data_IF_082099293651
#
_entry.id   IF_082099293651
#
_cell.length_a   1.000
_cell.length_b   1.000
_cell.length_c   1.000
_cell.angle_alpha   90.00
_cell.angle_beta   90.00
_cell.angle_gamma   90.00
#
_symmetry.space_group_name_H-M   'P 1'
#
loop_
_entity.id
_entity.type
_entity.pdbx_description
1 polymer ?
#
# COMPACT_ATOMS: atom_id res chain seq x y z
N UNK A 1 -23.01 -50.05 -45.81
CA UNK A 1 -22.67 -48.98 -44.99
C UNK A 1 -23.54 -48.45 -44.12
N UNK A 2 -22.96 -47.85 -42.85
CA UNK A 2 -23.34 -47.27 -41.76
C UNK A 2 -23.08 -45.96 -42.33
N UNK A 3 -24.90 -45.23 -41.70
CA UNK A 3 -24.95 -43.67 -42.22
C UNK A 3 -24.91 -43.46 -40.49
N UNK A 4 -24.08 -42.46 -40.25
CA UNK A 4 -24.13 -41.92 -38.79
C UNK A 4 -24.87 -40.93 -38.82
N UNK A 5 -25.66 -40.53 -38.49
CA UNK A 5 -26.66 -39.20 -38.51
C UNK A 5 -25.64 -38.56 -37.09
N UNK A 6 -25.30 -37.35 -37.80
CA UNK A 6 -24.75 -36.67 -36.76
C UNK A 6 -25.72 -35.56 -36.54
N UNK A 7 -26.30 -36.01 -35.51
CA UNK A 7 -27.76 -35.04 -35.05
C UNK A 7 -27.64 -33.69 -34.67
N UNK A 8 -27.79 -32.96 -34.92
CA UNK A 8 -27.74 -31.01 -34.70
C UNK A 8 -26.74 -31.17 -32.89
N UNK A 9 -25.80 -30.43 -33.45
CA UNK A 9 -25.20 -29.71 -32.09
C UNK A 9 -26.24 -29.13 -31.53
N UNK A 10 -26.73 -29.11 -30.21
CA UNK A 10 -27.74 -28.65 -29.83
C UNK A 10 -26.55 -27.07 -28.80
N UNK A 11 -25.98 -26.83 -29.80
CA UNK A 11 -25.53 -25.33 -29.61
C UNK A 11 -26.66 -24.31 -29.53
N UNK A 12 -26.91 -24.27 -28.85
CA UNK A 12 -28.13 -22.90 -27.66
C UNK A 12 -27.55 -21.27 -28.02
N UNK A 13 -27.62 -21.07 -28.91
CA UNK A 13 -27.39 -19.58 -29.23
C UNK A 13 -27.39 -18.88 -28.03
N UNK A 14 -27.55 -18.96 -27.58
CA UNK A 14 -27.86 -18.22 -26.24
C UNK A 14 -26.48 -18.12 -25.40
N UNK A 15 -26.34 -19.35 -25.22
CA UNK A 15 -25.19 -19.54 -23.82
C UNK A 15 -23.79 -19.10 -25.15
N UNK A 16 -23.90 -19.41 -26.48
CA UNK A 16 -22.21 -18.25 -27.12
C UNK A 16 -22.59 -17.13 -26.72
N UNK A 17 -23.84 -16.14 -26.19
CA UNK A 17 -23.76 -15.20 -26.80
C UNK A 17 -23.00 -14.31 -25.10
N UNK A 18 -23.46 -15.68 -24.02
CA UNK A 18 -23.43 -15.34 -22.68
C UNK A 18 -21.69 -15.55 -22.21
N UNK A 19 -21.34 -16.98 -23.20
CA UNK A 19 -19.32 -17.18 -23.23
C UNK A 19 -19.07 -16.18 -23.85
N UNK A 20 -19.42 -14.98 -24.79
CA UNK A 20 -18.90 -13.94 -25.49
C UNK A 20 -19.09 -12.92 -24.82
N UNK A 21 -19.56 -12.32 -23.99
CA UNK A 21 -20.08 -11.77 -22.74
C UNK A 21 -18.75 -11.38 -21.63
N UNK A 22 -18.88 -13.00 -21.09
CA UNK A 22 -17.85 -13.76 -20.15
C UNK A 22 -16.72 -13.53 -20.73
N UNK A 23 -16.36 -13.02 -21.74
CA UNK A 23 -14.83 -12.84 -22.54
C UNK A 23 -14.52 -12.19 -22.88
N UNK A 24 -15.19 -11.00 -23.11
CA UNK A 24 -15.42 -9.38 -23.19
C UNK A 24 -14.85 -8.56 -21.82
N UNK A 25 -15.87 -9.52 -20.36
CA UNK A 25 -15.85 -8.96 -18.99
C UNK A 25 -13.98 -9.18 -18.91
N UNK A 26 -13.17 -10.63 -18.78
CA UNK A 26 -12.46 -10.69 -18.48
C UNK A 26 -10.96 -9.72 -19.48
N UNK A 27 -11.10 -9.68 -20.98
CA UNK A 27 -10.46 -9.14 -21.59
C UNK A 27 -10.28 -7.59 -21.47
N UNK A 28 -11.80 -6.83 -20.80
CA UNK A 28 -11.85 -5.42 -20.17
C UNK A 28 -10.84 -4.70 -19.40
N UNK A 29 -10.32 -5.62 -18.46
CA UNK A 29 -9.57 -4.91 -17.37
C UNK A 29 -8.06 -4.96 -17.80
N UNK A 30 -7.73 -3.77 -18.99
CA UNK A 30 -6.94 -3.30 -19.14
C UNK A 30 -5.63 -3.31 -17.52
N UNK A 31 -4.47 -4.09 -17.24
CA UNK A 31 -3.58 -3.55 -16.47
C UNK A 31 -3.64 -2.11 -15.62
N UNK A 32 -4.37 -1.70 -14.95
CA UNK A 32 -3.90 -0.83 -13.99
C UNK A 32 -3.08 -0.62 -13.25
N UNK A 33 -2.26 0.80 -13.80
CA UNK A 33 -0.91 0.92 -12.76
C UNK A 33 -1.03 0.54 -11.57
N UNK A 34 -1.08 -0.13 -10.65
CA UNK A 34 -0.69 -0.22 -9.21
C UNK A 34 0.54 0.12 -8.64
N UNK A 35 0.45 0.62 -7.50
CA UNK A 35 1.77 1.13 -6.69
C UNK A 35 1.52 0.42 -5.73
N UNK A 36 2.43 -0.90 -5.63
CA UNK A 36 2.65 -1.60 -4.26
C UNK A 36 3.80 -1.52 -3.45
N UNK A 37 3.06 -1.04 -2.29
CA UNK A 37 4.42 -0.70 -1.08
C UNK A 37 4.92 -2.08 -1.28
N UNK A 38 6.50 -2.11 -1.12
CA UNK A 38 7.35 -3.32 -1.71
C UNK A 38 6.97 -4.10 0.56
N UNK A 39 7.59 -5.45 0.51
CA UNK A 39 7.46 -6.23 1.41
C UNK A 39 8.49 -5.18 2.62
N UNK A 40 9.66 -5.57 2.19
CA UNK A 40 10.96 -4.29 2.44
C UNK A 40 10.06 -3.37 3.26
N UNK A 41 10.13 -2.30 2.17
CA UNK A 41 9.22 -1.11 3.19
C UNK A 41 7.93 -1.39 3.93
N UNK A 42 6.84 -2.18 4.26
CA UNK A 42 6.38 -2.06 5.08
C UNK A 42 7.25 -2.54 6.54
N UNK A 43 8.26 -3.85 6.32
CA UNK A 43 9.26 -4.04 7.46
C UNK A 43 9.39 -2.92 7.90
N UNK A 44 10.16 -2.00 7.25
CA UNK A 44 11.00 -1.08 7.40
C UNK A 44 9.85 0.05 8.20
N UNK A 45 8.30 0.10 7.97
CA UNK A 45 7.44 0.85 8.57
C UNK A 45 7.04 0.58 10.14
N UNK A 46 7.33 -0.87 10.07
CA UNK A 46 7.35 -1.63 11.81
C UNK A 46 8.59 -1.04 13.10
N UNK A 47 8.44 0.35 12.81
CA UNK A 47 9.07 1.27 13.83
C UNK A 47 8.87 0.97 15.52
N UNK A 48 8.46 -0.25 15.89
CA UNK A 48 8.19 -0.55 17.18
C UNK A 48 9.30 -0.66 18.20
N UNK A 49 10.70 -0.43 17.63
CA UNK A 49 11.57 -0.03 18.53
C UNK A 49 11.75 0.84 18.75
N UNK A 50 11.92 2.13 18.15
CA UNK A 50 11.92 3.51 18.08
C UNK A 50 11.14 4.11 18.79
N UNK A 51 9.97 3.23 19.31
CA UNK A 51 8.54 4.00 20.06
C UNK A 51 8.49 4.30 21.48
N UNK A 52 9.30 3.61 22.28
CA UNK A 52 9.66 3.35 23.82
C UNK A 52 10.62 4.78 24.10
N UNK A 53 11.84 4.48 23.45
CA UNK A 53 12.73 5.72 23.71
C UNK A 53 12.52 7.15 23.47
N UNK A 54 11.30 7.39 22.25
CA UNK A 54 10.76 8.22 21.58
C UNK A 54 9.72 8.61 22.72
N UNK A 55 9.29 7.73 23.63
CA UNK A 55 7.91 8.18 24.25
C UNK A 55 8.56 8.85 25.64
N UNK A 56 9.85 8.07 26.13
CA UNK A 56 10.63 8.43 27.22
C UNK A 56 10.96 10.41 27.45
N UNK A 57 11.42 10.22 25.98
CA UNK A 57 11.80 12.03 25.26
C UNK A 57 10.79 12.71 25.46
N UNK A 58 9.61 12.36 25.18
CA UNK A 58 8.81 13.28 24.90
C UNK A 58 7.73 13.59 26.81
N UNK A 59 8.20 12.62 27.54
CA UNK A 59 7.59 13.12 28.53
C UNK A 59 8.56 14.01 29.41
N UNK A 60 9.38 14.22 29.52
CA UNK A 60 10.70 14.71 29.85
C UNK A 60 10.72 15.80 29.52
N UNK A 61 10.18 16.21 28.06
CA UNK A 61 10.11 17.65 27.32
C UNK A 61 9.00 18.11 27.62
N UNK A 62 8.31 17.20 27.81
CA UNK A 62 6.94 18.36 28.64
C UNK A 62 6.75 18.39 29.80
N UNK A 63 7.83 17.70 30.50
CA UNK A 63 7.94 18.34 32.10
C UNK A 63 8.61 19.34 31.87
N UNK A 64 9.83 19.51 31.83
CA UNK A 64 10.28 20.96 31.19
C UNK A 64 9.81 22.38 30.93
N UNK A 65 8.62 21.70 29.33
CA UNK A 65 7.81 22.83 29.05
C UNK A 65 7.00 22.99 29.89
N UNK A 66 5.98 22.22 31.05
CA UNK A 66 5.07 22.42 31.93
C UNK A 66 5.88 23.80 33.12
N UNK A 67 7.27 22.96 33.94
CA UNK A 67 7.94 23.73 34.67
C UNK A 67 8.20 25.21 34.24
N UNK A 68 8.54 25.41 32.72
CA UNK A 68 8.65 26.87 32.48
C UNK A 68 10.64 26.61 32.45
N UNK A 69 11.10 25.26 32.19
CA UNK A 69 12.86 25.41 32.87
C UNK A 69 12.82 24.99 31.18
N UNK A 70 12.02 25.25 30.15
CA UNK A 70 12.77 24.36 28.69
C UNK A 70 13.06 25.62 28.03
N UNK A 71 14.80 25.50 27.94
CA UNK A 71 15.23 26.27 27.19
C UNK A 71 15.71 25.96 25.40
N UNK A 72 15.43 26.79 24.67
CA UNK A 72 15.43 26.68 23.43
C UNK A 72 17.21 26.69 23.09
N UNK A 73 17.55 25.97 22.47
CA UNK A 73 18.51 25.99 22.04
C UNK A 73 18.69 25.88 20.25
N UNK A 74 19.59 27.72 19.77
CA UNK A 74 19.33 27.78 18.36
C UNK A 74 20.29 27.24 18.04
N UNK A 75 21.76 27.00 18.45
CA UNK A 75 22.26 25.50 17.59
C UNK A 75 21.68 24.63 17.50
N UNK A 76 21.15 23.75 18.69
CA UNK A 76 20.31 22.56 18.11
C UNK A 76 19.23 22.86 17.02
N UNK A 77 18.45 23.42 17.01
CA UNK A 77 17.56 23.89 15.70
C UNK A 77 18.32 24.03 14.84
N UNK A 78 19.17 25.17 14.21
CA UNK A 78 20.13 24.89 13.51
C UNK A 78 20.75 23.36 12.83
N UNK A 79 21.32 22.68 13.71
CA UNK A 79 21.56 21.34 13.64
C UNK A 79 20.91 20.43 13.38
N UNK A 80 19.16 20.41 13.51
CA UNK A 80 18.60 19.81 13.49
C UNK A 80 17.31 19.91 12.00
N UNK A 81 18.19 21.21 11.48
CA UNK A 81 17.36 21.62 10.05
C UNK A 81 18.40 21.04 9.32
N UNK A 82 19.47 21.62 9.33
CA UNK A 82 20.90 21.00 8.32
C UNK A 82 20.93 19.48 8.21
N UNK A 83 20.73 18.49 9.04
CA UNK A 83 20.26 17.16 9.19
C UNK A 83 19.36 16.85 8.47
N UNK A 84 18.23 17.15 8.74
CA UNK A 84 16.91 17.08 7.93
C UNK A 84 16.97 17.08 6.29
N UNK A 85 18.01 18.02 5.62
CA UNK A 85 17.52 18.87 4.80
C UNK A 85 19.28 18.49 3.84
N UNK A 86 19.92 17.69 4.63
CA UNK A 86 21.03 17.66 3.90
C UNK A 86 21.10 16.13 3.97
N UNK A 87 20.40 15.39 4.66
CA UNK A 87 20.68 14.09 4.42
C UNK A 87 20.27 13.40 3.32
#
# INVERSE_FOLDING_TARGET
>A
MKINNIGNQNINPYQRNMNKLNAAEKAGKAPSDKIEISSAAKEMQEVSKLGKERQEKVEALKDQVQSGNYTIDPKAIAKGLKNFYQS
#
